data_IF_761012391325
#
_entry.id   IF_761012391325
#
_cell.length_a   1.000
_cell.length_b   1.000
_cell.length_c   1.000
_cell.angle_alpha   90.00
_cell.angle_beta   90.00
_cell.angle_gamma   90.00
#
_symmetry.space_group_name_H-M   'P 1'
#
loop_
_entity.id
_entity.type
_entity.pdbx_description
1 polymer ?
#
# COMPACT_ATOMS: atom_id res chain seq x y z
N UNK A 1 0.68 15.89 -7.06
CA UNK A 1 0.78 14.12 -7.08
C UNK A 1 0.92 14.03 -5.43
N UNK A 2 0.19 13.50 -4.97
CA UNK A 2 0.02 13.27 -3.58
C UNK A 2 0.90 11.97 -3.26
N UNK A 3 1.66 11.87 -2.55
CA UNK A 3 2.84 10.57 -1.71
C UNK A 3 1.38 9.57 -1.26
N UNK A 4 0.51 9.47 -1.18
CA UNK A 4 -0.36 7.79 -1.11
C UNK A 4 -1.14 7.88 -1.83
N UNK A 5 -1.24 8.91 -3.21
CA UNK A 5 -1.54 8.02 -4.21
C UNK A 5 -1.27 6.48 -4.99
N UNK A 6 0.05 6.38 -4.39
CA UNK A 6 0.73 5.29 -4.88
C UNK A 6 0.81 4.36 -3.95
N UNK A 7 1.55 3.00 -3.80
CA UNK A 7 1.76 1.62 -2.60
C UNK A 7 3.44 2.43 -2.18
N UNK A 8 3.74 3.16 -2.95
CA UNK A 8 5.41 3.44 -2.11
C UNK A 8 5.57 3.99 -1.35
N UNK A 9 4.64 4.80 -0.56
CA UNK A 9 4.77 4.92 1.39
C UNK A 9 4.51 3.83 1.82
N UNK A 10 3.92 2.71 1.50
CA UNK A 10 4.48 1.54 1.88
C UNK A 10 5.91 0.73 2.04
N UNK A 11 6.44 1.05 0.75
CA UNK A 11 8.02 0.50 0.75
C UNK A 11 9.00 0.98 1.75
N UNK A 12 8.98 1.93 2.31
CA UNK A 12 9.86 3.00 3.32
C UNK A 12 9.07 2.82 4.28
N UNK A 13 7.93 2.34 4.47
CA UNK A 13 7.27 2.24 6.22
C UNK A 13 7.89 1.35 7.08
N UNK A 14 7.01 0.93 8.38
CA UNK A 14 7.98 0.11 9.15
C UNK A 14 7.70 -1.57 8.97
N UNK A 15 7.72 -2.03 9.08
CA UNK A 15 7.95 -3.77 9.24
C UNK A 15 6.57 -4.18 8.71
N UNK A 16 5.49 -3.84 9.18
CA UNK A 16 3.89 -3.97 9.09
C UNK A 16 3.63 -3.42 7.87
N UNK A 17 3.75 -1.92 7.84
CA UNK A 17 3.68 -1.10 6.14
C UNK A 17 4.75 -2.17 4.74
N UNK A 18 5.30 -2.79 5.55
CA UNK A 18 6.54 -3.34 3.71
C UNK A 18 5.80 -4.60 3.65
N UNK A 19 5.24 -5.37 4.87
CA UNK A 19 4.68 -6.65 5.09
C UNK A 19 3.11 -6.45 4.09
N UNK A 20 2.49 -5.34 4.35
CA UNK A 20 1.69 -5.13 3.34
C UNK A 20 2.12 -5.09 1.91
N UNK A 21 3.20 -3.94 1.64
CA UNK A 21 3.24 -3.66 0.38
C UNK A 21 3.34 -5.02 -0.60
N UNK A 22 4.17 -6.45 0.10
CA UNK A 22 4.44 -7.39 -0.25
C UNK A 22 3.56 -8.36 -0.47
N UNK A 23 2.33 -8.14 0.11
CA UNK A 23 1.35 -9.41 0.28
C UNK A 23 0.43 -8.77 -1.32
N UNK A 24 -0.05 -7.28 -1.13
CA UNK A 24 -0.26 -6.84 -2.33
C UNK A 24 0.33 -6.92 -3.28
N UNK A 25 1.74 -7.15 -3.61
CA UNK A 25 2.21 -7.19 -4.95
C UNK A 25 2.35 -9.06 -5.41
N UNK A 26 2.09 -9.77 -4.00
CA UNK A 26 2.09 -11.48 -4.39
C UNK A 26 0.83 -11.76 -4.92
N UNK A 27 -0.36 -10.93 -4.17
CA UNK A 27 -1.25 -11.28 -4.89
C UNK A 27 -1.90 -10.82 -5.73
N UNK A 28 -0.83 -9.71 -6.87
CA UNK A 28 -1.38 -8.56 -8.22
C UNK A 28 -2.23 -8.09 -7.85
N UNK A 29 -3.22 -7.45 -6.22
CA UNK A 29 -4.44 -7.15 -6.35
C UNK A 29 -4.60 -5.57 -7.16
N UNK A 30 -3.65 -4.77 -7.38
CA UNK A 30 -3.81 -3.89 -8.02
C UNK A 30 -3.54 -4.01 -9.36
N UNK A 31 -3.07 -5.02 -9.75
CA UNK A 31 -3.37 -5.02 -11.57
C UNK A 31 -4.64 -6.07 -11.48
N UNK A 32 -5.49 -6.83 -10.67
CA UNK A 32 -6.75 -7.33 -10.87
C UNK A 32 -7.39 -6.72 -11.34
N UNK A 33 -7.64 -5.34 -10.47
CA UNK A 33 -8.43 -4.01 -10.14
C UNK A 33 -7.96 -2.30 -11.40
N UNK A 34 -6.96 -3.05 -12.03
CA UNK A 34 -6.51 -2.21 -12.60
C UNK A 34 -7.79 -0.93 -13.68
N UNK A 35 -8.61 -1.66 -13.98
CA UNK A 35 -9.26 -1.59 -14.93
C UNK A 35 -10.66 -0.64 -13.87
N UNK A 36 -10.23 -0.12 -12.89
CA UNK A 36 -11.05 0.41 -11.63
C UNK A 36 -10.79 1.55 -11.17
N UNK A 37 -9.17 1.82 -11.55
CA UNK A 37 -8.36 2.43 -10.62
C UNK A 37 -8.20 2.72 -9.31
N UNK A 38 -7.63 1.36 -8.59
CA UNK A 38 -8.00 1.59 -7.38
C UNK A 38 -7.24 2.19 -6.56
N UNK A 39 -7.84 2.38 -5.65
CA UNK A 39 -7.24 3.26 -3.97
C UNK A 39 -6.70 2.27 -2.98
N UNK A 40 -5.70 2.31 -2.37
CA UNK A 40 -5.43 1.23 -1.03
C UNK A 40 -6.85 2.59 0.17
N UNK A 41 -7.50 1.70 0.83
CA UNK A 41 -8.37 2.85 1.36
C UNK A 41 -7.67 2.18 3.06
N UNK A 42 -8.02 2.87 3.79
CA UNK A 42 -7.87 2.45 5.85
C UNK A 42 -6.70 2.88 5.51
N UNK A 43 -6.74 3.21 7.35
CA UNK A 43 -5.42 3.52 7.74
C UNK A 43 -4.73 2.69 8.10
N UNK A 44 -3.24 1.73 7.81
CA UNK A 44 -2.13 1.50 7.44
C UNK A 44 -1.41 2.66 8.34
N UNK A 45 -1.02 2.96 9.94
CA UNK A 45 -0.44 3.78 10.63
C UNK A 45 0.62 4.53 9.90
N UNK A 46 0.76 5.08 9.18
CA UNK A 46 1.92 6.07 8.38
C UNK A 46 3.24 5.77 9.63
N UNK A 47 4.10 5.41 9.89
CA UNK A 47 5.31 4.88 11.08
C UNK A 47 4.73 5.86 12.42
N UNK A 48 3.99 5.29 12.50
CA UNK A 48 3.32 5.26 14.11
C UNK A 48 2.66 3.55 14.34
N UNK A 49 3.47 2.83 14.72
CA UNK A 49 3.36 1.14 15.43
C UNK A 49 3.16 2.10 17.25
N UNK A 50 2.28 2.01 17.48
CA UNK A 50 1.94 2.10 19.45
C UNK A 50 2.61 0.69 19.63
#
# INVERSE_FOLDING_TARGET
>A
MHILDTLDYLKTGNSKQQAVYQLLIEHAVFNKLESFSPILTGTIPINVDI
#
